data_IF_444966953672
#
_entry.id   IF_444966953672
#
_cell.length_a   1.000
_cell.length_b   1.000
_cell.length_c   1.000
_cell.angle_alpha   90.00
_cell.angle_beta   90.00
_cell.angle_gamma   90.00
#
_symmetry.space_group_name_H-M   'P 1'
#
loop_
_entity.id
_entity.type
_entity.pdbx_description
1 polymer ?
#
# COMPACT_ATOMS: atom_id res chain seq x y z
N UNK A 1 11.90 -46.93 56.54
CA UNK A 1 11.14 -45.71 56.54
C UNK A 1 12.18 -44.51 56.38
N UNK A 2 13.28 -44.30 55.90
CA UNK A 2 13.39 -43.53 55.20
C UNK A 2 13.68 -43.84 53.46
N UNK A 3 13.35 -44.69 52.98
CA UNK A 3 13.08 -44.40 51.46
C UNK A 3 11.76 -44.45 50.93
N UNK A 4 10.88 -44.56 51.66
CA UNK A 4 9.92 -43.79 52.04
C UNK A 4 9.12 -42.32 51.70
N UNK A 5 10.18 -41.70 52.74
CA UNK A 5 10.26 -40.33 53.13
C UNK A 5 11.11 -39.52 51.33
N UNK A 6 11.81 -40.10 51.26
CA UNK A 6 13.08 -39.63 49.74
C UNK A 6 11.68 -39.72 48.66
N UNK A 7 10.95 -41.38 48.60
CA UNK A 7 10.36 -41.17 47.30
C UNK A 7 9.22 -39.90 47.55
N UNK A 8 8.07 -39.50 48.67
CA UNK A 8 7.48 -38.99 48.80
C UNK A 8 7.81 -37.53 48.67
N UNK A 9 9.07 -36.92 49.08
CA UNK A 9 9.48 -35.74 48.87
C UNK A 9 10.01 -35.49 47.35
N UNK A 10 11.11 -36.62 46.77
CA UNK A 10 10.88 -36.75 45.35
C UNK A 10 9.58 -36.44 44.28
N UNK A 11 8.28 -36.73 44.31
CA UNK A 11 6.95 -36.96 43.87
C UNK A 11 6.75 -35.66 44.22
N UNK A 12 6.45 -34.88 45.58
CA UNK A 12 5.93 -33.11 45.52
C UNK A 12 7.16 -32.39 44.51
N UNK A 13 8.17 -32.83 44.59
CA UNK A 13 8.87 -31.46 44.01
C UNK A 13 9.30 -31.95 42.27
N UNK A 14 8.54 -33.04 42.01
CA UNK A 14 8.34 -33.43 40.40
C UNK A 14 7.37 -32.79 40.05
N UNK A 15 6.21 -32.96 41.19
CA UNK A 15 5.04 -32.49 40.72
C UNK A 15 4.47 -30.97 40.50
N UNK A 16 5.22 -30.29 41.66
CA UNK A 16 5.53 -28.80 41.53
C UNK A 16 6.12 -28.24 40.38
N UNK A 17 7.07 -28.77 39.72
CA UNK A 17 8.40 -28.30 39.03
C UNK A 17 7.18 -28.99 37.73
N UNK A 18 6.57 -29.86 37.31
CA UNK A 18 5.84 -30.48 36.10
C UNK A 18 4.42 -29.45 36.20
N UNK A 19 3.77 -28.78 37.06
CA UNK A 19 2.71 -27.55 37.45
C UNK A 19 3.15 -26.50 36.76
N UNK A 20 4.18 -25.72 37.23
CA UNK A 20 4.67 -24.72 36.82
C UNK A 20 5.22 -24.80 35.25
N UNK A 21 6.04 -25.50 34.64
CA UNK A 21 7.25 -25.66 33.71
C UNK A 21 5.55 -26.01 32.75
N UNK A 22 4.76 -26.27 32.65
CA UNK A 22 3.92 -27.03 31.80
C UNK A 22 2.77 -25.84 31.74
N UNK A 23 2.24 -24.71 32.41
CA UNK A 23 1.78 -23.62 32.71
C UNK A 23 2.57 -22.97 31.74
N UNK A 24 3.87 -22.44 32.07
CA UNK A 24 4.88 -21.90 31.14
C UNK A 24 4.47 -22.20 29.98
N UNK A 25 4.98 -23.21 29.56
CA UNK A 25 5.36 -23.60 28.25
C UNK A 25 4.03 -23.82 27.23
N UNK A 26 2.71 -23.86 28.03
CA UNK A 26 1.32 -23.49 27.37
C UNK A 26 1.26 -21.91 27.42
N UNK A 27 1.68 -20.98 27.77
CA UNK A 27 1.81 -19.82 28.31
C UNK A 27 2.28 -19.32 26.45
N UNK A 28 3.89 -20.11 27.05
CA UNK A 28 4.86 -19.59 25.65
C UNK A 28 4.36 -19.85 24.46
N UNK A 29 3.25 -20.74 24.31
CA UNK A 29 2.64 -21.22 23.02
C UNK A 29 2.03 -20.65 22.73
N UNK A 30 0.73 -19.53 23.92
CA UNK A 30 -0.21 -18.78 23.17
C UNK A 30 0.34 -17.82 22.82
N UNK A 31 1.54 -17.58 23.18
CA UNK A 31 2.34 -16.03 22.98
C UNK A 31 2.70 -16.29 22.08
N UNK A 32 3.46 -17.65 21.31
CA UNK A 32 4.29 -17.38 20.26
C UNK A 32 3.24 -17.36 18.85
N UNK A 33 2.09 -18.22 19.05
CA UNK A 33 0.49 -18.31 17.94
C UNK A 33 0.08 -16.65 18.13
N UNK A 34 0.34 -15.87 19.13
CA UNK A 34 -0.40 -14.73 19.08
C UNK A 34 0.22 -13.77 18.12
N UNK A 35 1.89 -13.84 18.49
CA UNK A 35 2.56 -12.91 17.71
C UNK A 35 2.76 -13.41 16.16
N UNK A 36 2.67 -14.53 15.95
CA UNK A 36 2.77 -15.38 14.49
C UNK A 36 1.58 -14.74 14.29
N UNK A 37 -0.08 -14.54 14.69
CA UNK A 37 -1.12 -14.17 13.62
C UNK A 37 -1.05 -12.67 13.17
N UNK A 38 -0.35 -12.03 14.26
CA UNK A 38 -0.33 -10.63 14.23
C UNK A 38 0.64 -10.49 13.07
N UNK A 39 2.17 -11.05 12.93
CA UNK A 39 2.94 -11.06 12.57
C UNK A 39 2.73 -11.00 11.15
N UNK A 40 1.95 -12.34 10.62
CA UNK A 40 1.67 -12.68 9.27
C UNK A 40 0.08 -11.63 8.51
N UNK A 41 -0.70 -11.56 9.72
CA UNK A 41 -1.40 -10.33 9.11
C UNK A 41 -1.12 -9.20 8.83
N UNK A 42 0.14 -8.54 9.50
CA UNK A 42 0.99 -7.06 8.82
C UNK A 42 2.08 -7.66 7.90
N UNK A 43 2.28 -9.11 7.87
CA UNK A 43 2.97 -9.48 6.41
C UNK A 43 2.56 -8.84 5.19
N UNK A 44 1.18 -9.73 5.35
CA UNK A 44 -0.01 -10.00 4.51
C UNK A 44 -0.19 -8.61 3.40
N UNK A 45 -0.76 -8.00 4.79
CA UNK A 45 -0.97 -6.28 4.36
C UNK A 45 0.28 -5.55 3.43
N UNK A 46 1.56 -5.73 4.20
CA UNK A 46 2.41 -5.02 3.55
C UNK A 46 2.90 -5.99 2.20
N UNK A 47 2.62 -7.25 1.82
CA UNK A 47 3.14 -7.57 0.45
C UNK A 47 2.28 -7.17 -0.26
N UNK A 48 0.64 -6.87 -0.18
CA UNK A 48 -0.19 -6.45 -0.78
C UNK A 48 0.23 -5.09 -1.23
N UNK A 49 0.68 -4.16 -0.49
CA UNK A 49 0.89 -2.96 -0.73
C UNK A 49 1.82 -2.59 -1.73
N UNK A 50 2.91 -3.36 -1.07
CA UNK A 50 4.91 -3.39 -2.32
C UNK A 50 3.80 -3.93 -3.88
N UNK A 51 2.82 -4.99 -3.96
CA UNK A 51 3.23 -5.53 -4.95
C UNK A 51 2.01 -4.39 -6.08
N UNK A 52 0.68 -3.73 -5.27
CA UNK A 52 0.50 -2.45 -5.51
C UNK A 52 1.42 -1.55 -6.25
N UNK A 53 2.21 -1.32 -5.08
CA UNK A 53 3.80 -0.39 -5.21
C UNK A 53 4.26 -0.76 -6.66
N UNK A 54 4.72 -2.17 -6.95
CA UNK A 54 5.51 -2.41 -8.09
C UNK A 54 4.99 -2.93 -9.35
N UNK A 55 3.42 -3.03 -8.91
CA UNK A 55 2.51 -2.89 -10.60
C UNK A 55 2.65 -1.21 -11.02
N UNK A 56 2.63 -0.40 -9.82
CA UNK A 56 2.22 1.31 -10.32
C UNK A 56 3.66 1.50 -11.10
N UNK A 57 4.74 1.04 -10.13
CA UNK A 57 5.72 1.77 -10.85
C UNK A 57 6.58 1.29 -12.07
N UNK A 58 5.77 -0.34 -12.46
CA UNK A 58 5.71 -0.95 -13.56
C UNK A 58 5.27 -0.07 -14.81
N UNK A 59 4.08 0.19 -14.41
CA UNK A 59 2.66 1.54 -15.19
C UNK A 59 3.57 2.35 -15.41
N UNK A 60 4.10 3.20 -14.31
CA UNK A 60 4.73 4.51 -14.78
C UNK A 60 5.94 4.20 -15.42
N UNK A 61 6.99 3.57 -15.31
CA UNK A 61 8.08 3.37 -16.04
C UNK A 61 7.85 3.29 -17.57
N UNK A 62 6.41 2.26 -17.70
CA UNK A 62 6.23 2.05 -19.21
C UNK A 62 5.54 3.02 -20.17
N UNK A 63 4.77 4.42 -19.23
CA UNK A 63 4.59 5.15 -19.61
C UNK A 63 5.01 6.30 -18.86
N UNK A 64 6.40 6.46 -18.98
CA UNK A 64 7.10 7.62 -18.48
C UNK A 64 6.86 8.78 -19.01
N UNK A 65 6.85 8.96 -20.29
CA UNK A 65 6.27 10.64 -20.67
C UNK A 65 5.05 11.59 -20.03
N UNK A 66 4.14 10.44 -19.89
CA UNK A 66 3.02 11.54 -19.44
C UNK A 66 2.87 10.87 -17.97
N UNK A 67 3.98 9.97 -17.21
CA UNK A 67 3.53 10.30 -15.73
C UNK A 67 4.65 11.84 -15.20
N UNK A 68 5.70 11.79 -15.99
CA UNK A 68 6.16 13.43 -16.28
C UNK A 68 5.47 14.31 -16.75
N UNK A 69 4.66 14.35 -17.09
CA UNK A 69 3.58 15.45 -17.43
C UNK A 69 3.07 15.83 -16.18
N UNK A 70 2.52 14.81 -15.73
CA UNK A 70 1.45 14.79 -14.52
C UNK A 70 2.31 15.54 -13.28
N UNK A 71 3.63 14.83 -13.31
CA UNK A 71 4.38 15.25 -11.78
C UNK A 71 4.95 17.19 -12.66
N UNK A 72 5.47 17.20 -13.52
CA UNK A 72 5.83 19.09 -13.77
C UNK A 72 3.92 19.29 -14.00
N UNK A 73 2.95 19.38 -14.00
CA UNK A 73 1.93 19.48 -13.80
C UNK A 73 1.42 19.64 -12.44
N UNK A 74 1.75 19.01 -11.75
CA UNK A 74 1.16 18.85 -10.23
C UNK A 74 2.01 19.76 -9.79
N UNK A 75 3.15 20.18 -9.84
CA UNK A 75 4.11 20.77 -9.12
C UNK A 75 4.09 22.39 -9.67
N UNK A 76 3.80 23.03 -10.78
CA UNK A 76 3.53 23.89 -11.20
C UNK A 76 2.61 23.82 -12.18
N UNK A 77 1.35 24.63 -11.87
CA UNK A 77 0.19 24.70 -12.44
C UNK A 77 1.01 25.61 -13.63
N UNK A 78 1.67 26.35 -14.11
CA UNK A 78 1.95 27.34 -15.52
C UNK A 78 2.47 26.11 -16.31
N UNK A 79 3.20 25.39 -15.88
CA UNK A 79 4.11 24.28 -16.86
C UNK A 79 2.89 23.12 -17.22
N UNK A 80 1.53 23.35 -16.80
CA UNK A 80 0.77 22.21 -17.56
C UNK A 80 0.97 21.72 -19.16
N UNK A 81 0.70 20.96 -19.78
CA UNK A 81 0.68 20.88 -20.88
C UNK A 81 -0.50 19.88 -21.51
N UNK A 82 -1.27 20.74 -21.39
CA UNK A 82 -2.67 20.20 -21.80
C UNK A 82 -2.68 19.21 -22.90
N UNK A 83 -2.32 20.03 -23.75
CA UNK A 83 -2.48 19.44 -24.63
C UNK A 83 -1.42 17.62 -25.25
N UNK A 84 -0.41 17.84 -24.60
CA UNK A 84 0.40 16.30 -24.54
C UNK A 84 -0.24 15.67 -23.19
N UNK A 85 -0.85 15.92 -22.36
CA UNK A 85 -1.97 15.33 -21.32
C UNK A 85 -3.18 15.07 -22.01
N UNK A 86 -3.86 15.28 -22.81
CA UNK A 86 -4.75 14.97 -23.69
C UNK A 86 -4.61 13.80 -24.88
N UNK A 87 -3.17 14.19 -24.95
CA UNK A 87 -2.67 12.88 -26.00
C UNK A 87 -2.58 11.64 -25.58
N UNK A 88 -2.07 11.91 -24.51
CA UNK A 88 -1.44 10.51 -23.83
C UNK A 88 -2.41 10.11 -22.92
N UNK A 89 -3.42 10.99 -22.77
CA UNK A 89 -4.79 10.06 -22.25
C UNK A 89 -5.53 9.39 -22.26
N UNK A 90 -5.89 9.25 -23.62
CA UNK A 90 -6.56 9.11 -25.03
C UNK A 90 -6.25 7.10 -24.17
N UNK A 91 -5.12 6.84 -24.59
CA UNK A 91 -4.35 5.32 -24.78
C UNK A 91 -4.03 4.72 -23.81
N UNK A 92 -5.00 4.38 -22.43
CA UNK A 92 -4.42 4.37 -21.28
C UNK A 92 -5.27 3.19 -20.81
N UNK A 93 -4.76 1.73 -21.87
CA UNK A 93 -4.99 0.69 -21.64
C UNK A 93 -4.82 0.06 -20.12
N UNK A 94 -3.32 0.67 -19.48
CA UNK A 94 -3.05 0.97 -17.74
C UNK A 94 -4.04 0.78 -17.04
N UNK A 95 -5.38 1.62 -17.12
CA UNK A 95 -6.48 2.12 -16.26
C UNK A 95 -7.15 0.69 -15.40
N UNK A 96 -7.33 -0.47 -16.09
CA UNK A 96 -7.57 -1.44 -15.83
C UNK A 96 -6.67 -2.04 -14.80
N UNK A 97 -5.66 -1.53 -14.36
CA UNK A 97 -4.47 -2.51 -13.46
C UNK A 97 -4.18 -1.75 -12.23
N UNK A 98 -4.89 -0.41 -12.08
CA UNK A 98 -4.77 0.88 -11.43
C UNK A 98 -5.75 0.41 -10.19
N UNK A 99 -5.17 0.55 -9.05
CA UNK A 99 -6.07 0.88 -8.03
C UNK A 99 -7.49 1.77 -7.96
N UNK A 100 -8.59 1.44 -7.82
CA UNK A 100 -9.83 2.05 -7.74
C UNK A 100 -9.75 3.31 -7.78
N UNK A 101 -8.57 3.77 -6.58
CA UNK A 101 -8.74 5.40 -5.78
C UNK A 101 -8.04 6.21 -7.24
N UNK A 102 -6.73 5.29 -7.61
CA UNK A 102 -6.16 6.24 -8.48
C UNK A 102 -6.78 6.30 -9.74
N UNK A 103 -7.81 4.89 -10.37
CA UNK A 103 -8.01 4.79 -11.42
C UNK A 103 -9.23 6.28 -11.53
N UNK A 104 -10.12 6.29 -10.51
CA UNK A 104 -11.06 7.20 -10.84
C UNK A 104 -10.61 8.72 -11.36
N UNK A 105 -9.32 9.13 -10.40
CA UNK A 105 -8.72 10.24 -10.93
C UNK A 105 -8.61 10.14 -12.48
N UNK A 106 -7.97 9.61 -12.92
CA UNK A 106 -7.39 8.98 -13.92
C UNK A 106 -9.02 9.13 -15.19
N UNK A 107 -9.89 8.91 -14.67
CA UNK A 107 -11.23 8.93 -15.12
C UNK A 107 -11.97 10.22 -15.88
N UNK A 108 -11.41 11.05 -14.12
CA UNK A 108 -12.16 12.06 -14.13
C UNK A 108 -11.50 13.51 -14.82
N UNK A 109 -10.04 13.21 -15.00
CA UNK A 109 -8.96 13.66 -15.87
C UNK A 109 -9.14 13.26 -17.16
N UNK A 110 -9.68 12.41 -17.89
CA UNK A 110 -10.23 11.80 -18.87
C UNK A 110 -11.41 12.50 -19.64
N UNK A 111 -12.77 12.72 -18.45
CA UNK A 111 -13.70 13.19 -18.98
C UNK A 111 -13.21 14.66 -19.12
N UNK A 112 -12.62 15.38 -18.22
CA UNK A 112 -12.44 16.53 -18.85
C UNK A 112 -11.64 17.19 -19.90
N UNK A 113 -10.69 16.24 -20.67
CA UNK A 113 -9.67 16.43 -21.73
C UNK A 113 -10.40 15.79 -22.82
N UNK A 114 -11.56 14.98 -22.58
CA UNK A 114 -12.13 14.12 -23.84
C UNK A 114 -13.47 14.59 -23.81
N UNK A 115 -13.68 15.67 -23.10
CA UNK A 115 -15.59 15.99 -22.94
C UNK A 115 -15.62 16.99 -24.13
N UNK A 116 -16.90 17.78 -24.56
CA UNK A 116 -17.23 18.80 -25.06
C UNK A 116 -16.54 20.17 -24.76
N UNK A 117 -16.51 20.70 -26.15
CA UNK A 117 -15.63 21.68 -25.59
C UNK A 117 -15.82 22.79 -24.51
N UNK A 118 -17.43 23.12 -24.19
CA UNK A 118 -17.65 23.91 -23.30
C UNK A 118 -17.28 22.98 -21.66
N UNK A 119 -17.57 21.75 -21.54
CA UNK A 119 -17.31 20.94 -20.44
C UNK A 119 -15.77 21.33 -20.37
N UNK A 120 -14.93 21.68 -21.33
CA UNK A 120 -13.43 21.89 -21.06
C UNK A 120 -12.98 22.70 -20.18
N UNK A 121 -13.58 24.02 -21.01
CA UNK A 121 -13.41 25.68 -20.50
C UNK A 121 -13.72 25.60 -18.89
N UNK A 122 -15.17 25.07 -18.48
CA UNK A 122 -15.83 25.29 -17.30
C UNK A 122 -15.11 24.19 -16.46
N UNK A 123 -14.14 22.87 -16.60
CA UNK A 123 -13.28 22.28 -16.08
C UNK A 123 -11.61 22.42 -15.86
N UNK A 124 -11.44 23.34 -16.51
CA UNK A 124 -9.61 23.25 -16.94
C UNK A 124 -9.45 23.49 -15.77
N UNK A 125 -9.53 24.59 -14.43
CA UNK A 125 -8.94 24.94 -13.90
C UNK A 125 -8.95 23.39 -12.91
N UNK A 126 -10.04 22.31 -12.45
CA UNK A 126 -9.81 21.51 -12.32
C UNK A 126 -8.49 20.65 -12.33
N UNK A 127 -7.97 20.94 -13.71
CA UNK A 127 -6.57 19.81 -14.15
C UNK A 127 -5.82 19.25 -13.17
N UNK A 128 -5.33 20.64 -12.71
CA UNK A 128 -4.39 20.97 -11.79
C UNK A 128 -4.29 20.39 -10.40
N UNK A 129 -5.93 20.42 -9.54
CA UNK A 129 -6.32 19.55 -8.44
C UNK A 129 -6.11 18.22 -8.41
N UNK A 130 -6.48 17.78 -9.64
CA UNK A 130 -6.85 16.23 -10.24
C UNK A 130 -5.33 15.84 -10.57
N UNK A 131 -4.24 16.47 -11.03
CA UNK A 131 -2.83 16.05 -11.09
C UNK A 131 -1.84 16.17 -9.59
N UNK A 132 -2.23 17.27 -8.71
CA UNK A 132 -2.33 17.41 -7.50
C UNK A 132 -2.67 15.91 -6.33
N UNK A 133 -3.93 15.21 -7.14
CA UNK A 133 -4.50 14.35 -6.05
C UNK A 133 -3.85 13.00 -7.16
N UNK A 134 -3.51 12.69 -8.47
CA UNK A 134 -2.94 11.67 -8.59
C UNK A 134 -1.70 11.29 -7.87
N UNK A 135 -0.45 12.24 -8.14
CA UNK A 135 1.17 12.81 -7.30
C UNK A 135 0.46 11.92 -5.86
N UNK A 136 -0.32 12.85 -4.96
CA UNK A 136 -0.61 12.13 -3.48
C UNK A 136 -0.86 11.06 -3.41
N UNK A 137 -1.67 10.32 -4.61
CA UNK A 137 -1.90 8.86 -4.47
C UNK A 137 -0.88 8.26 -4.53
N UNK A 138 -0.15 8.47 -5.62
CA UNK A 138 0.88 7.90 -6.07
C UNK A 138 2.04 7.82 -4.87
N UNK A 139 2.06 8.67 -3.79
CA UNK A 139 2.86 8.72 -3.04
C UNK A 139 2.87 8.25 -1.77
N UNK A 140 1.45 7.75 -1.50
CA UNK A 140 0.80 6.91 -0.77
C UNK A 140 1.07 5.49 -0.58
N UNK A 141 1.80 5.14 -1.58
CA UNK A 141 2.47 3.79 -2.38
C UNK A 141 3.99 4.11 -2.04
N UNK A 142 4.32 4.87 -2.23
CA UNK A 142 6.15 5.36 -1.50
C UNK A 142 6.44 6.76 -2.41
N UNK A 143 6.29 7.58 -1.56
CA UNK A 143 7.09 9.06 -1.78
C UNK A 143 8.47 9.04 -2.46
N UNK A 144 9.49 7.99 -2.35
CA UNK A 144 10.68 7.96 -3.03
C UNK A 144 10.81 6.89 -3.79
N UNK A 145 9.41 6.79 -4.93
CA UNK A 145 9.79 6.05 -5.83
C UNK A 145 8.96 5.81 -7.46
N UNK A 146 7.87 7.40 -7.74
CA UNK A 146 7.79 7.55 -8.45
C UNK A 146 8.11 8.94 -8.66
N UNK A 147 8.92 9.74 -8.28
CA UNK A 147 9.03 11.20 -8.79
C UNK A 147 10.82 11.54 -8.41
N UNK A 148 11.34 11.85 -8.55
CA UNK A 148 12.44 12.79 -9.07
C UNK A 148 12.66 13.86 -8.31
N UNK A 149 14.21 14.05 -7.97
CA UNK A 149 14.54 15.24 -7.11
C UNK A 149 15.14 16.05 -8.47
#
# INVERSE_FOLDING_TARGET
MISSLLISVNTQNNASIFNENWFNTVLGFFLSVLVYIITSYRNEKKSKKNEIKNLLIQISYNHHDFFTLIYIGAYNKEKIDYLNIRKNIKNMSFLYLLPTNLKMKFLDLYKIHNGSPEYYEENKDNIHGLLCDIVNILNKYGDETFGYK
#
